data_IF_781097569605
#
_entry.id   IF_781097569605
#
_cell.length_a   1.000
_cell.length_b   1.000
_cell.length_c   1.000
_cell.angle_alpha   90.00
_cell.angle_beta   90.00
_cell.angle_gamma   90.00
#
_symmetry.space_group_name_H-M   'P 1'
#
loop_
_entity.id
_entity.type
_entity.pdbx_description
1 polymer ?
#
# COMPACT_ATOMS: atom_id res chain seq x y z
N UNK A 1 -9.27 22.02 12.60
CA UNK A 1 -9.99 21.02 12.14
C UNK A 1 -10.70 20.16 12.51
N UNK A 2 -10.85 20.45 14.03
CA UNK A 2 -12.44 19.98 14.47
C UNK A 2 -12.47 18.92 15.07
N UNK A 3 -11.30 18.41 15.60
CA UNK A 3 -10.62 17.26 16.33
C UNK A 3 -9.64 17.32 17.16
N UNK A 4 -9.58 16.80 18.61
CA UNK A 4 -8.53 17.24 19.28
C UNK A 4 -7.54 15.93 19.81
N UNK A 5 -6.23 16.11 19.84
CA UNK A 5 -5.19 14.74 20.20
C UNK A 5 -4.47 14.85 21.04
N UNK A 6 -3.84 13.67 21.64
CA UNK A 6 -2.81 13.66 22.72
C UNK A 6 -1.86 13.50 22.25
N UNK A 7 -1.08 14.44 21.40
CA UNK A 7 0.53 13.56 20.81
C UNK A 7 1.60 13.54 22.10
N UNK A 8 2.47 12.91 21.92
CA UNK A 8 3.70 12.97 22.21
C UNK A 8 4.74 13.65 21.55
N UNK A 9 5.27 14.49 21.54
CA UNK A 9 6.21 14.93 20.86
C UNK A 9 7.71 13.81 21.00
N UNK A 10 8.53 13.32 20.09
CA UNK A 10 9.39 12.00 19.53
C UNK A 10 10.54 12.86 19.14
N UNK A 11 10.92 13.77 18.20
CA UNK A 11 11.82 14.18 17.31
C UNK A 11 11.45 15.61 17.27
N UNK A 12 12.21 16.49 16.73
CA UNK A 12 12.44 17.52 16.17
C UNK A 12 13.27 17.59 15.07
N UNK A 13 13.54 16.70 14.06
CA UNK A 13 14.85 16.40 13.23
C UNK A 13 14.97 17.34 12.02
N UNK A 14 14.25 18.23 11.54
CA UNK A 14 15.20 19.09 10.51
C UNK A 14 14.43 20.64 11.21
N UNK A 15 15.58 21.39 11.04
CA UNK A 15 15.09 23.29 10.98
C UNK A 15 15.74 23.41 10.03
N UNK A 16 15.10 24.79 9.21
CA UNK A 16 15.85 25.02 7.61
C UNK A 16 15.23 26.81 7.98
N UNK A 17 16.52 27.90 8.09
CA UNK A 17 16.23 29.39 8.18
C UNK A 17 16.33 29.53 7.15
N UNK A 18 15.45 30.37 6.14
CA UNK A 18 15.84 31.23 4.96
C UNK A 18 15.58 32.98 5.75
N UNK A 19 16.13 33.87 5.24
CA UNK A 19 15.87 35.17 5.33
C UNK A 19 14.71 35.63 6.16
N UNK A 20 13.66 35.00 5.69
CA UNK A 20 12.11 35.78 5.72
C UNK A 20 11.41 34.27 6.39
N UNK A 21 11.71 33.22 6.10
CA UNK A 21 10.73 32.19 6.29
C UNK A 21 11.54 30.92 7.13
N UNK A 22 11.06 30.59 8.14
CA UNK A 22 11.41 29.63 9.38
C UNK A 22 11.04 28.20 9.13
N UNK A 23 11.25 27.07 8.92
CA UNK A 23 10.54 25.83 8.69
C UNK A 23 11.43 25.04 9.75
N UNK A 24 10.54 24.38 10.40
CA UNK A 24 10.90 22.99 11.68
C UNK A 24 9.72 22.13 11.36
N UNK A 25 10.73 20.55 11.57
CA UNK A 25 10.11 19.06 11.21
C UNK A 25 9.85 18.79 12.92
N UNK A 26 8.66 18.65 13.00
CA UNK A 26 8.34 17.83 14.29
C UNK A 26 7.61 16.26 14.01
N UNK A 27 8.19 15.15 14.87
CA UNK A 27 7.55 13.92 14.85
C UNK A 27 6.69 13.85 16.49
N UNK A 28 5.74 12.98 16.44
CA UNK A 28 4.79 13.00 17.21
C UNK A 28 4.51 11.80 17.48
N UNK A 29 4.11 10.59 18.45
CA UNK A 29 3.43 9.59 19.01
C UNK A 29 2.03 9.78 19.30
N UNK A 30 0.90 9.05 18.68
CA UNK A 30 -0.67 8.79 19.50
C UNK A 30 -0.01 7.72 20.63
N UNK A 31 0.06 7.05 21.50
CA UNK A 31 0.20 6.44 22.29
C UNK A 31 -1.49 5.64 22.79
N UNK A 32 -2.21 5.97 22.93
CA UNK A 32 -3.43 5.83 22.92
C UNK A 32 -4.40 6.07 21.97
N UNK A 33 -4.51 5.53 20.47
CA UNK A 33 -5.32 5.96 19.61
C UNK A 33 -6.84 5.30 19.98
N UNK A 34 -7.59 5.57 19.45
CA UNK A 34 -9.29 5.75 19.84
C UNK A 34 -9.53 4.96 18.61
N UNK A 35 -9.63 3.67 19.19
CA UNK A 35 -10.49 2.94 17.38
C UNK A 35 -12.45 3.61 17.33
N UNK A 36 -12.24 4.01 16.19
CA UNK A 36 -13.75 4.42 15.78
C UNK A 36 -14.86 3.06 16.24
N UNK A 37 -15.79 3.48 16.37
CA UNK A 37 -17.26 2.27 16.70
C UNK A 37 -17.64 2.52 15.21
N UNK A 38 -18.51 1.13 14.94
CA UNK A 38 -19.11 1.03 13.48
C UNK A 38 -19.55 2.33 13.02
N UNK A 39 -18.93 2.81 12.10
CA UNK A 39 -19.36 4.04 11.36
C UNK A 39 -20.37 3.32 10.21
N UNK A 40 -21.77 3.85 10.17
CA UNK A 40 -22.58 3.67 9.13
C UNK A 40 -22.01 4.56 7.91
N UNK A 41 -22.16 3.37 6.84
CA UNK A 41 -21.25 4.44 5.54
C UNK A 41 -21.99 6.16 5.61
N UNK A 42 -21.01 6.82 5.58
CA UNK A 42 -20.80 8.40 5.78
C UNK A 42 -21.90 9.07 4.68
N UNK A 43 -23.02 9.87 5.20
CA UNK A 43 -23.59 10.24 5.00
C UNK A 43 -23.00 11.89 4.57
N UNK A 44 -23.29 12.53 3.51
CA UNK A 44 -22.49 13.72 2.88
C UNK A 44 -20.88 13.66 2.09
N UNK A 45 -21.10 12.47 2.49
CA UNK A 45 -19.68 12.64 1.22
C UNK A 45 -19.69 13.12 -0.12
N UNK A 46 -18.53 13.31 -0.31
CA UNK A 46 -18.69 14.47 -1.88
C UNK A 46 -18.76 13.10 -2.86
N UNK A 47 -19.19 13.54 -4.02
CA UNK A 47 -19.27 12.34 -5.07
C UNK A 47 -17.89 12.70 -5.60
N UNK A 48 -17.60 10.73 -5.78
CA UNK A 48 -16.04 10.51 -6.38
C UNK A 48 -16.63 9.51 -7.66
N UNK A 49 -15.69 9.03 -8.58
CA UNK A 49 -15.77 8.51 -9.52
C UNK A 49 -15.87 6.46 -8.57
N UNK A 50 -16.93 6.07 -9.19
CA UNK A 50 -16.69 4.37 -9.20
C UNK A 50 -15.09 3.81 -8.40
N UNK A 51 -15.34 3.14 -7.78
CA UNK A 51 -13.86 2.40 -7.68
C UNK A 51 -13.73 1.13 -8.39
N UNK A 52 -12.54 1.01 -8.31
CA UNK A 52 -12.56 -0.57 -8.92
C UNK A 52 -12.12 -1.60 -8.16
N UNK A 53 -11.55 -0.99 -6.93
CA UNK A 53 -11.13 -1.57 -5.46
C UNK A 53 -12.64 -1.55 -4.56
N UNK A 54 -12.59 -2.67 -4.09
CA UNK A 54 -13.36 -3.18 -3.16
C UNK A 54 -13.10 -3.88 -1.74
N UNK A 55 -13.21 -3.21 -0.70
CA UNK A 55 -12.89 -3.80 0.48
C UNK A 55 -13.57 -4.72 1.17
N UNK A 56 -13.83 -5.87 1.29
CA UNK A 56 -14.67 -6.77 1.80
C UNK A 56 -16.09 -6.77 0.78
N UNK A 57 -16.27 -6.56 0.12
CA UNK A 57 -17.61 -6.01 -1.11
C UNK A 57 -18.11 -4.52 -0.65
N UNK A 58 -17.18 -3.92 -0.29
CA UNK A 58 -17.53 -2.67 -0.07
C UNK A 58 -16.98 -2.09 -1.32
N UNK A 59 -17.30 -1.26 -2.62
CA UNK A 59 -16.15 -0.34 -3.14
C UNK A 59 -15.56 0.69 -2.40
N UNK A 60 -14.21 0.91 -3.03
CA UNK A 60 -13.94 2.34 -1.95
C UNK A 60 -14.42 4.08 -2.29
N UNK A 61 -14.98 3.80 -3.11
CA UNK A 61 -15.93 5.19 -3.05
C UNK A 61 -17.09 5.24 -2.30
N UNK A 62 -17.54 4.23 -1.30
CA UNK A 62 -17.93 4.45 -0.62
C UNK A 62 -17.79 5.42 0.70
N UNK A 63 -16.71 4.67 0.63
CA UNK A 63 -15.86 5.99 1.83
C UNK A 63 -15.22 7.34 1.52
N UNK A 64 -15.65 7.88 0.32
CA UNK A 64 -15.21 8.91 0.08
C UNK A 64 -14.16 8.89 -1.06
N UNK A 65 -13.46 7.66 -1.58
CA UNK A 65 -12.06 7.03 -1.43
C UNK A 65 -12.32 7.08 -3.08
N UNK A 66 -10.66 7.80 -3.82
CA UNK A 66 -10.80 7.29 -5.27
C UNK A 66 -9.47 7.05 -5.38
N UNK A 67 -9.37 5.79 -5.50
CA UNK A 67 -8.17 5.17 -5.71
C UNK A 67 -7.00 6.16 -7.06
N UNK A 68 -5.55 7.01 -7.21
CA UNK A 68 -5.64 7.26 -8.04
C UNK A 68 -4.07 6.56 -8.45
N UNK A 69 -3.75 5.71 -7.87
CA UNK A 69 -2.35 4.96 -8.79
C UNK A 69 -2.58 3.37 -7.74
N UNK A 70 -1.89 2.53 -8.20
CA UNK A 70 -1.99 1.51 -7.92
C UNK A 70 -1.80 -0.09 -8.35
N UNK A 71 -2.65 0.01 -9.43
CA UNK A 71 -2.17 -0.49 -10.89
C UNK A 71 -1.55 -2.05 -10.67
N UNK A 72 0.33 -0.78 -10.99
CA UNK A 72 1.29 -1.64 -10.91
C UNK A 72 1.77 -2.14 -10.01
N UNK A 73 1.10 -1.45 -8.52
CA UNK A 73 1.69 -2.42 -7.40
C UNK A 73 0.68 -3.52 -7.01
N UNK A 74 -0.36 -3.71 -7.33
CA UNK A 74 -1.00 -4.91 -7.59
C UNK A 74 -0.09 -6.02 -8.57
N UNK A 75 -0.03 -5.52 -9.77
CA UNK A 75 0.30 -6.57 -10.19
C UNK A 75 2.05 -7.09 -10.34
N UNK A 76 2.58 -6.15 -9.88
CA UNK A 76 4.19 -6.82 -9.65
C UNK A 76 4.21 -7.90 -8.71
N UNK A 77 5.36 -8.92 -8.72
CA UNK A 77 5.92 -10.02 -8.34
C UNK A 77 6.36 -9.26 -6.62
N UNK A 78 5.96 -10.57 -5.89
CA UNK A 78 6.40 -10.00 -4.50
C UNK A 78 7.88 -9.86 -4.15
N UNK A 79 8.46 -9.55 -3.74
CA UNK A 79 10.38 -9.33 -4.01
C UNK A 79 10.45 -11.36 -3.57
N UNK A 80 11.94 -11.44 -4.20
CA UNK A 80 12.65 -12.86 -3.29
C UNK A 80 12.97 -12.87 -2.33
N UNK A 81 12.97 -13.69 -1.15
CA UNK A 81 13.43 -13.56 0.32
C UNK A 81 14.95 -14.08 -0.06
N UNK A 82 16.01 -13.54 0.28
CA UNK A 82 17.09 -13.36 0.25
C UNK A 82 17.52 -14.70 0.67
N UNK A 83 17.94 -15.93 0.72
CA UNK A 83 18.65 -16.73 1.04
C UNK A 83 19.99 -16.47 1.92
N UNK A 84 20.57 -17.04 2.77
CA UNK A 84 21.73 -17.04 3.43
C UNK A 84 23.18 -16.88 2.32
N UNK A 85 23.59 -15.45 2.49
CA UNK A 85 24.58 -15.05 1.59
C UNK A 85 25.51 -14.79 2.20
N UNK A 86 27.18 -15.01 1.77
CA UNK A 86 28.36 -15.04 2.35
C UNK A 86 29.52 -14.37 1.61
N UNK A 87 29.58 -13.02 1.52
CA UNK A 87 31.02 -12.37 0.75
C UNK A 87 32.26 -12.87 1.89
N UNK A 88 33.61 -12.80 0.89
CA UNK A 88 34.57 -13.60 1.85
C UNK A 88 35.58 -12.49 1.10
N UNK A 89 36.23 -12.15 1.64
CA UNK A 89 36.87 -10.67 1.16
C UNK A 89 38.03 -11.18 0.24
N UNK A 90 38.85 -12.21 -0.08
CA UNK A 90 39.61 -13.04 -1.03
C UNK A 90 39.01 -13.74 -1.76
N UNK A 91 37.74 -13.79 -1.41
CA UNK A 91 37.01 -14.51 -3.23
C UNK A 91 36.15 -13.74 -4.23
N UNK A 92 36.42 -13.56 -5.12
CA UNK A 92 35.46 -13.15 -5.96
C UNK A 92 34.48 -13.41 -5.87
N UNK A 93 32.92 -12.30 -5.86
CA UNK A 93 31.75 -12.47 -6.03
C UNK A 93 30.99 -12.96 -4.07
N UNK A 94 30.04 -13.45 -4.27
CA UNK A 94 29.38 -14.09 -3.31
C UNK A 94 28.31 -15.38 -3.24
N UNK A 95 29.24 -15.96 -2.30
CA UNK A 95 28.70 -17.42 -1.86
C UNK A 95 26.85 -17.31 -1.17
N UNK A 96 26.00 -17.72 -1.88
CA UNK A 96 24.59 -17.71 -2.20
C UNK A 96 23.78 -18.85 -2.07
N UNK A 97 23.26 -19.17 -0.90
CA UNK A 97 22.20 -20.72 -1.17
C UNK A 97 20.96 -20.48 -2.05
N UNK A 98 21.66 -21.30 -3.31
CA UNK A 98 20.62 -21.39 -4.02
C UNK A 98 19.60 -22.32 -4.01
N UNK A 99 19.23 -22.74 -2.50
CA UNK A 99 18.37 -24.60 -1.99
C UNK A 99 16.70 -23.88 -3.06
N UNK A 100 16.21 -23.37 -2.31
CA UNK A 100 14.42 -22.93 -2.42
C UNK A 100 14.65 -21.60 -2.62
N UNK A 101 13.97 -21.20 -3.79
CA UNK A 101 13.35 -19.84 -3.57
C UNK A 101 12.35 -19.88 -3.25
N UNK A 102 12.32 -18.79 -2.18
CA UNK A 102 10.91 -18.44 -1.65
C UNK A 102 10.58 -16.60 -1.62
N UNK A 103 9.42 -16.62 -1.39
CA UNK A 103 8.87 -14.29 -1.88
C UNK A 103 8.70 -14.12 -0.21
N UNK A 104 8.74 -13.26 0.26
CA UNK A 104 8.21 -12.13 0.60
C UNK A 104 7.14 -11.64 0.96
N UNK A 105 6.21 -11.41 1.94
CA UNK A 105 4.55 -11.07 1.92
C UNK A 105 5.25 -9.71 0.84
N UNK A 106 3.52 -9.59 0.14
CA UNK A 106 3.67 -8.57 -0.82
C UNK A 106 2.71 -7.13 -0.31
N UNK A 107 3.42 -6.29 -0.27
CA UNK A 107 2.87 -5.25 0.38
C UNK A 107 2.31 -4.52 -0.70
N UNK A 108 1.29 -4.37 -0.87
CA UNK A 108 1.09 -3.45 -2.11
C UNK A 108 -0.02 -1.82 -1.65
N UNK A 109 0.86 -0.65 -2.44
CA UNK A 109 0.42 0.61 -1.87
C UNK A 109 -0.19 1.59 -3.01
N UNK A 110 -1.67 1.74 -2.49
CA UNK A 110 -2.70 2.59 -3.67
C UNK A 110 -2.14 3.68 -3.01
N UNK A 111 -2.09 5.03 -3.96
CA UNK A 111 -2.05 6.07 -4.00
C UNK A 111 -3.83 6.60 -3.96
N UNK A 112 -4.09 7.45 -2.69
CA UNK A 112 -5.40 7.41 -2.59
C UNK A 112 -5.96 8.54 -2.70
N UNK A 113 -7.15 9.24 -2.54
CA UNK A 113 -7.35 10.57 -2.26
C UNK A 113 -8.66 10.51 -1.66
N UNK A 114 -9.14 11.00 -0.65
CA UNK A 114 -10.25 11.25 0.07
C UNK A 114 -11.03 12.32 0.34
N UNK A 115 -12.06 12.40 -0.71
CA UNK A 115 -13.49 14.02 -1.12
C UNK A 115 -14.33 13.73 -0.21
N UNK A 116 -14.35 15.01 0.65
CA UNK A 116 -15.61 15.26 1.52
C UNK A 116 -16.07 16.60 1.41
N UNK A 117 -17.44 16.77 1.37
CA UNK A 117 -18.00 17.94 1.17
C UNK A 117 -17.83 19.22 2.64
N UNK A 118 -17.55 18.73 3.61
CA UNK A 118 -17.02 19.55 4.99
C UNK A 118 -16.20 18.37 6.06
N UNK A 119 -15.68 18.97 7.07
CA UNK A 119 -14.93 19.06 7.66
C UNK A 119 -15.19 17.75 8.55
N UNK A 120 -16.61 17.43 8.87
CA UNK A 120 -17.23 16.82 9.67
C UNK A 120 -17.12 15.39 8.97
N UNK A 121 -17.67 15.63 7.40
CA UNK A 121 -17.81 14.28 6.87
C UNK A 121 -16.75 14.07 6.36
N UNK A 122 -15.39 14.77 6.18
CA UNK A 122 -14.35 13.89 5.92
C UNK A 122 -14.23 12.79 7.43
N UNK A 123 -14.06 13.67 8.48
CA UNK A 123 -14.03 12.57 9.95
C UNK A 123 -14.62 11.38 9.60
N UNK A 124 -15.90 11.41 9.66
CA UNK A 124 -16.99 10.58 9.10
C UNK A 124 -16.38 9.33 8.18
N UNK A 125 -15.64 9.62 6.93
CA UNK A 125 -15.38 9.34 5.67
C UNK A 125 -14.01 8.45 6.79
N UNK A 126 -12.58 8.95 7.07
CA UNK A 126 -11.83 8.64 7.66
C UNK A 126 -11.89 7.39 8.55
N UNK A 127 -13.58 7.76 9.87
CA UNK A 127 -13.13 6.91 11.02
C UNK A 127 -13.99 5.60 10.33
N UNK A 128 -15.04 5.48 8.99
CA UNK A 128 -15.38 4.43 8.32
C UNK A 128 -14.75 3.62 8.22
N UNK A 129 -14.01 4.35 6.87
CA UNK A 129 -12.47 3.44 6.53
C UNK A 129 -11.69 3.04 7.51
N UNK A 130 -11.41 3.76 8.31
CA UNK A 130 -10.22 3.19 9.63
C UNK A 130 -10.78 1.74 10.24
N UNK A 131 -11.62 2.02 10.61
CA UNK A 131 -13.03 1.26 11.07
C UNK A 131 -13.11 -0.34 10.42
N UNK A 132 -13.63 0.06 9.21
CA UNK A 132 -13.51 -1.07 7.67
C UNK A 132 -12.18 -1.60 8.05
N UNK A 133 -11.12 -1.00 7.67
CA UNK A 133 -9.64 -1.76 7.42
C UNK A 133 -9.15 -2.33 9.04
N UNK A 134 -9.57 -1.60 10.30
CA UNK A 134 -8.61 -2.34 11.08
C UNK A 134 -9.52 -3.46 12.01
N UNK A 135 -10.78 -3.88 11.42
CA UNK A 135 -11.59 -5.48 11.62
C UNK A 135 -10.63 -6.30 11.92
N UNK A 136 -10.80 -7.32 13.26
CA UNK A 136 -10.29 -8.43 13.28
C UNK A 136 -10.31 -9.40 12.27
N UNK A 137 -9.61 -10.09 12.07
CA UNK A 137 -9.40 -11.22 11.22
C UNK A 137 -8.46 -10.65 9.33
N UNK A 138 -8.77 -11.76 8.47
CA UNK A 138 -8.08 -11.28 6.97
C UNK A 138 -9.06 -10.50 6.85
N UNK A 139 -8.79 -9.25 5.55
CA UNK A 139 -9.58 -9.03 5.03
C UNK A 139 -9.90 -9.65 3.22
N UNK A 140 -10.56 -8.91 2.74
CA UNK A 140 -10.24 -9.27 1.12
C UNK A 140 -10.39 -7.71 0.40
N UNK A 141 -9.68 -7.87 -0.39
CA UNK A 141 -9.38 -6.49 -1.54
C UNK A 141 -9.84 -7.02 -2.69
N UNK A 142 -11.61 -6.25 -3.27
CA UNK A 142 -11.27 -7.19 -4.74
C UNK A 142 -10.53 -6.28 -5.62
N UNK A 143 -10.75 -6.16 -6.77
CA UNK A 143 -10.14 -5.75 -8.09
C UNK A 143 -10.24 -6.05 -9.10
N UNK A 144 -11.31 -5.03 -9.79
CA UNK A 144 -12.60 -5.54 -10.72
C UNK A 144 -11.75 -5.65 -12.61
N UNK A 145 -10.51 -4.90 -12.65
CA UNK A 145 -9.83 -5.03 -13.67
C UNK A 145 -9.01 -6.19 -14.06
N UNK A 146 -9.06 -7.12 -12.87
CA UNK A 146 -8.25 -8.28 -13.42
C UNK A 146 -9.53 -9.28 -12.71
N UNK A 147 -10.24 -8.93 -11.81
CA UNK A 147 -11.52 -10.14 -11.62
C UNK A 147 -10.95 -11.01 -10.23
N UNK A 148 -10.16 -10.79 -9.63
CA UNK A 148 -9.58 -11.18 -8.23
C UNK A 148 -9.65 -10.56 -6.99
N UNK A 149 -9.56 -11.37 -5.83
CA UNK A 149 -9.96 -11.10 -4.49
C UNK A 149 -8.35 -11.60 -4.16
N UNK A 150 -7.74 -10.45 -3.40
CA UNK A 150 -6.69 -10.52 -2.67
C UNK A 150 -6.92 -10.37 -1.29
N UNK A 151 -6.74 -11.48 -0.82
CA UNK A 151 -6.81 -11.87 0.68
C UNK A 151 -5.59 -11.09 1.43
N UNK A 152 -5.90 -9.85 2.28
CA UNK A 152 -4.98 -9.06 2.98
C UNK A 152 -5.05 -8.58 4.14
N UNK A 153 -4.31 -7.58 5.29
CA UNK A 153 -3.94 -6.88 6.17
C UNK A 153 -3.83 -5.42 6.13
N UNK A 154 -4.57 -4.40 6.86
CA UNK A 154 -4.11 -3.10 6.45
C UNK A 154 -3.40 -3.24 7.25
N UNK A 155 -1.80 -2.23 6.81
CA UNK A 155 -0.23 -2.41 7.56
C UNK A 155 -0.22 -0.92 7.54
N UNK A 156 -0.70 -0.52 6.65
CA UNK A 156 -0.42 1.36 6.98
C UNK A 156 -0.81 2.75 5.73
N UNK A 157 -1.23 3.86 6.72
CA UNK A 157 -1.52 4.69 5.67
C UNK A 157 -0.29 5.60 6.24
N UNK A 158 0.24 6.45 4.91
CA UNK A 158 1.12 7.56 4.96
C UNK A 158 0.91 8.84 4.15
N UNK A 159 1.83 9.53 4.59
CA UNK A 159 1.96 10.36 3.20
C UNK A 159 0.38 11.42 2.98
N UNK A 160 -0.36 11.43 4.02
CA UNK A 160 -1.08 12.37 4.55
C UNK A 160 -1.08 14.04 4.06
N UNK A 161 -1.65 14.54 3.29
CA UNK A 161 -1.41 15.74 3.03
C UNK A 161 -2.85 16.10 2.29
N UNK A 162 -2.74 17.40 3.11
CA UNK A 162 -4.12 18.40 2.99
C UNK A 162 -4.10 19.41 1.35
N UNK A 163 -4.79 19.18 0.47
CA UNK A 163 -4.68 19.36 -0.65
C UNK A 163 -5.92 20.87 -0.61
N UNK A 164 -6.64 20.89 -0.18
CA UNK A 164 -7.88 21.44 -0.26
C UNK A 164 -8.79 21.62 0.99
N UNK A 165 -8.72 23.12 0.92
CA UNK A 165 -9.90 23.83 2.50
C UNK A 165 -11.00 24.45 1.99
N UNK A 166 -11.15 24.95 0.27
CA UNK A 166 -11.94 25.90 0.02
C UNK A 166 -13.18 25.18 -0.89
N UNK A 167 -13.91 24.81 -0.28
CA UNK A 167 -15.49 24.58 -0.80
C UNK A 167 -15.66 23.33 -0.31
N UNK A 168 -14.34 22.05 -0.60
CA UNK A 168 -14.39 20.70 -0.50
C UNK A 168 -12.77 20.32 0.08
N UNK A 169 -13.45 19.64 1.00
CA UNK A 169 -11.93 18.69 1.99
C UNK A 169 -11.64 17.65 0.99
N UNK A 170 -10.08 18.20 0.61
CA UNK A 170 -9.67 17.30 -0.51
C UNK A 170 -7.89 16.82 0.41
N UNK A 171 -8.22 15.61 0.71
CA UNK A 171 -6.76 14.80 1.47
C UNK A 171 -6.35 13.75 0.40
N UNK A 172 -4.95 13.67 -0.13
CA UNK A 172 -4.24 12.51 -0.55
C UNK A 172 -3.50 11.95 0.41
N UNK A 173 -3.10 10.74 0.06
CA UNK A 173 -2.00 10.03 1.14
C UNK A 173 -2.34 8.23 0.51
N UNK A 174 -1.89 7.53 0.98
CA UNK A 174 -1.39 5.97 0.33
C UNK A 174 -1.37 4.86 1.33
N UNK A 175 -2.47 4.06 1.18
CA UNK A 175 -2.92 2.98 1.40
C UNK A 175 -1.75 1.86 1.54
N UNK A 176 -1.55 1.30 2.51
CA UNK A 176 -0.78 -0.31 2.65
C UNK A 176 -1.40 -1.13 2.64
N UNK A 177 -1.30 -1.91 2.12
CA UNK A 177 -1.93 -3.13 2.40
C UNK A 177 -0.83 -4.58 2.12
N UNK A 178 -0.89 -5.49 2.87
CA UNK A 178 -0.25 -6.58 3.11
C UNK A 178 -1.30 -7.42 2.49
N UNK A 179 -0.91 -8.58 1.63
CA UNK A 179 -1.54 -9.76 1.11
C UNK A 179 -0.97 -11.01 1.79
N UNK A 180 -2.10 -11.63 2.22
CA UNK A 180 -1.14 -13.19 2.66
C UNK A 180 -1.17 -13.74 1.39
N UNK A 181 -2.00 -13.74 0.68
CA UNK A 181 -1.17 -14.99 -0.66
C UNK A 181 -1.37 -13.73 -1.81
N UNK A 182 -0.25 -14.37 -2.83
CA UNK A 182 0.00 -13.63 -4.22
C UNK A 182 -0.63 -14.60 -5.07
N UNK A 183 -1.01 -14.86 -6.07
CA UNK A 183 -1.18 -15.80 -7.18
C UNK A 183 -0.17 -15.20 -8.37
N UNK A 184 0.32 -16.08 -8.58
CA UNK A 184 1.14 -16.01 -10.09
C UNK A 184 -0.14 -16.85 -11.21
N UNK A 185 -0.75 -16.41 -11.37
CA UNK A 185 -1.80 -16.74 -11.89
C UNK A 185 -1.53 -17.53 -12.79
N UNK A 186 -1.80 -19.17 -13.33
CA UNK A 186 -1.07 -20.05 -14.38
C UNK A 186 -0.37 -19.52 -15.24
N UNK A 187 0.30 -18.53 -15.66
CA UNK A 187 0.89 -17.76 -16.54
C UNK A 187 2.44 -17.76 -16.56
N UNK A 188 3.06 -18.78 -17.24
CA UNK A 188 4.44 -18.76 -17.01
C UNK A 188 5.40 -17.50 -17.66
N UNK A 189 6.35 -16.79 -16.20
CA UNK A 189 6.86 -15.54 -16.45
C UNK A 189 7.94 -16.27 -17.37
N UNK A 190 8.07 -16.63 -18.08
CA UNK A 190 9.64 -16.76 -19.02
C UNK A 190 10.40 -15.58 -18.60
N UNK A 191 11.70 -15.83 -18.23
CA UNK A 191 12.72 -15.02 -18.45
C UNK A 191 12.84 -14.29 -20.21
N UNK A 192 12.95 -13.15 -20.40
CA UNK A 192 13.27 -12.34 -21.88
C UNK A 192 14.16 -11.56 -21.87
N UNK A 193 14.88 -11.37 -22.99
CA UNK A 193 15.99 -9.93 -22.94
C UNK A 193 14.82 -8.89 -23.42
N UNK A 194 15.30 -7.55 -23.80
CA UNK A 194 14.68 -6.60 -23.96
C UNK A 194 14.23 -6.77 -25.28
N UNK A 195 15.25 -7.46 -25.81
CA UNK A 195 14.43 -7.82 -27.42
C UNK A 195 13.21 -8.90 -27.16
N UNK A 196 12.89 -9.03 -26.26
CA UNK A 196 11.60 -10.57 -26.20
C UNK A 196 12.17 -11.60 -26.68
N UNK A 197 13.81 -12.18 -26.43
CA UNK A 197 14.14 -13.30 -26.50
C UNK A 197 14.38 -14.04 -25.73
N UNK A 198 13.81 -15.28 -25.02
CA UNK A 198 13.99 -16.17 -23.77
C UNK A 198 15.09 -16.45 -23.92
N UNK A 199 15.56 -16.38 -22.28
CA UNK A 199 17.05 -16.89 -21.79
C UNK A 199 16.53 -17.82 -21.44
N UNK A 200 17.41 -18.78 -22.03
CA UNK A 200 17.87 -20.03 -22.00
C UNK A 200 19.20 -20.62 -20.80
N UNK A 201 19.16 -21.52 -20.04
CA UNK A 201 20.42 -21.98 -19.65
C UNK A 201 21.80 -22.62 -20.51
N UNK A 202 22.75 -22.29 -19.62
CA UNK A 202 23.41 -22.78 -20.06
C UNK A 202 24.03 -24.19 -21.31
N UNK A 203 23.35 -24.64 -21.12
CA UNK A 203 22.93 -26.24 -21.58
C UNK A 203 22.12 -25.98 -22.91
N UNK A 204 21.07 -24.74 -22.84
CA UNK A 204 20.25 -24.39 -23.82
C UNK A 204 18.98 -25.09 -23.72
N UNK A 205 18.82 -25.93 -22.75
CA UNK A 205 17.61 -27.51 -22.21
C UNK A 205 16.37 -26.72 -21.68
N UNK A 206 16.80 -25.77 -20.87
CA UNK A 206 15.59 -25.57 -20.00
C UNK A 206 15.37 -23.75 -20.23
N UNK A 207 14.48 -23.38 -20.21
CA UNK A 207 14.29 -22.00 -19.93
C UNK A 207 13.97 -21.49 -18.89
N UNK A 208 14.17 -20.44 -18.33
CA UNK A 208 13.97 -20.26 -17.11
C UNK A 208 12.49 -19.64 -16.79
N UNK A 209 12.06 -19.97 -16.02
CA UNK A 209 10.77 -19.97 -15.35
C UNK A 209 10.73 -19.71 -14.36
N UNK A 210 9.98 -18.16 -14.08
CA UNK A 210 9.95 -17.61 -12.71
C UNK A 210 8.65 -17.94 -11.86
N UNK A 211 7.93 -19.08 -12.53
CA UNK A 211 7.05 -19.42 -11.65
C UNK A 211 7.78 -20.39 -10.23
N UNK A 212 7.16 -20.11 -9.75
CA UNK A 212 7.25 -21.48 -8.47
C UNK A 212 6.46 -22.54 -8.49
N UNK A 213 6.58 -23.68 -8.73
CA UNK A 213 5.51 -24.54 -8.16
C UNK A 213 6.23 -25.19 -6.42
N UNK A 214 4.73 -24.64 -5.83
CA UNK A 214 4.43 -25.19 -4.29
C UNK A 214 4.63 -26.33 -4.63
#
# INVERSE_FOLDING_TARGET
MGREWSLRLIQSPAYEDWDTLEAFTLRFAEDRPVRPSSVAIPEGRAYVPPSEYELDGVPLDRYGVMVTEGRDEIMRSPTVKTNLSRTVLDVNGKIYDAGKVVYNSKEVTLKCCLIAGSMTAFWNCYDALLHALIQPGERSLYVDYNVEEYPCYYKRTSGWKLESLRGRVVVTFNLTLEFTVFRMDGIDYLLATEAGELVVTEDGEYYIDLNTYA
#
